data_IF_955552099019
#
_entry.id   IF_955552099019
#
_cell.length_a   1.000
_cell.length_b   1.000
_cell.length_c   1.000
_cell.angle_alpha   90.00
_cell.angle_beta   90.00
_cell.angle_gamma   90.00
#
_symmetry.space_group_name_H-M   'P 1'
#
loop_
_entity.id
_entity.type
_entity.pdbx_description
1 polymer ?
#
# COMPACT_ATOMS: atom_id res chain seq x y z
N UNK A 1 10.51 12.72 10.65
CA UNK A 1 8.91 12.35 11.19
C UNK A 1 8.40 12.79 13.09
N UNK A 2 9.14 13.38 13.44
CA UNK A 2 9.20 13.23 14.91
C UNK A 2 7.62 14.45 14.75
N UNK A 3 8.19 15.48 13.93
CA UNK A 3 7.50 16.60 14.00
C UNK A 3 5.75 16.65 13.59
N UNK A 4 5.89 15.77 12.43
CA UNK A 4 4.45 15.47 11.50
C UNK A 4 3.60 14.93 12.12
N UNK A 5 4.13 14.17 12.74
CA UNK A 5 3.10 13.07 13.98
C UNK A 5 2.33 13.88 14.18
N UNK A 6 2.65 14.45 15.18
CA UNK A 6 1.43 15.02 16.14
C UNK A 6 0.45 16.10 15.19
N UNK A 7 0.85 16.69 13.58
CA UNK A 7 0.00 17.51 13.25
C UNK A 7 -0.88 16.82 12.17
N UNK A 8 -0.85 15.32 12.18
CA UNK A 8 -1.87 14.56 11.24
C UNK A 8 -2.36 14.34 12.59
N UNK A 9 -1.92 13.64 13.71
CA UNK A 9 -3.08 13.72 14.59
C UNK A 9 -3.80 14.63 15.08
N UNK A 10 -3.66 15.71 15.49
CA UNK A 10 -4.57 17.00 15.26
C UNK A 10 -5.70 17.45 14.17
N UNK A 11 -5.18 17.01 12.72
CA UNK A 11 -6.44 16.53 11.68
C UNK A 11 -7.15 15.32 11.57
N UNK A 12 -6.81 14.36 12.64
CA UNK A 12 -7.70 13.25 12.95
C UNK A 12 -7.50 12.29 12.12
N UNK A 13 -5.96 12.26 11.64
CA UNK A 13 -5.26 11.08 10.76
C UNK A 13 -4.45 10.53 11.50
N UNK A 14 -5.15 9.17 11.35
CA UNK A 14 -4.61 7.70 12.15
C UNK A 14 -3.25 7.25 11.59
N UNK A 15 -2.11 8.14 12.38
CA UNK A 15 -0.83 7.05 11.54
C UNK A 15 -0.30 5.44 11.66
N UNK A 16 -0.09 5.08 10.86
CA UNK A 16 0.46 3.36 10.92
C UNK A 16 1.69 3.15 10.69
N UNK A 17 3.07 3.27 11.90
CA UNK A 17 4.16 2.92 11.85
C UNK A 17 4.39 1.40 11.93
N UNK A 18 4.50 0.30 11.40
CA UNK A 18 4.76 -1.20 11.95
C UNK A 18 3.43 -1.46 12.86
N UNK A 19 2.53 -1.14 12.61
CA UNK A 19 1.22 -1.26 13.74
C UNK A 19 0.04 -1.37 12.75
N UNK A 20 -1.40 -1.73 13.67
CA UNK A 20 -2.42 -1.62 13.29
C UNK A 20 -3.53 -1.10 13.91
N UNK A 21 -4.52 -1.07 13.00
CA UNK A 21 -6.25 -0.49 13.76
C UNK A 21 -7.21 -1.41 13.05
N UNK A 22 -8.25 -1.70 14.13
CA UNK A 22 -9.27 -2.27 13.72
C UNK A 22 -10.04 -1.57 13.49
N UNK A 23 -11.33 -1.53 12.62
CA UNK A 23 -12.01 -0.20 11.71
C UNK A 23 -13.20 -1.03 12.23
N UNK A 24 -14.28 -0.60 13.13
CA UNK A 24 -15.67 -0.87 13.34
C UNK A 24 -16.57 -0.37 12.50
N UNK A 25 -17.77 -1.16 11.57
CA UNK A 25 -18.73 -0.73 11.04
C UNK A 25 -19.81 -1.37 11.08
N UNK A 26 -21.49 -1.19 11.35
CA UNK A 26 -22.51 -1.96 10.92
C UNK A 26 -22.21 -3.16 11.41
N UNK A 27 -21.88 -3.50 12.55
CA UNK A 27 -21.33 -5.38 13.32
C UNK A 27 -20.31 -5.60 12.62
N UNK A 28 -19.57 -5.22 11.34
CA UNK A 28 -18.43 -5.95 10.94
C UNK A 28 -16.95 -5.47 11.22
N UNK A 29 -16.41 -5.77 10.82
CA UNK A 29 -15.11 -5.27 11.62
C UNK A 29 -13.78 -5.53 10.72
N UNK A 30 -12.88 -4.76 10.32
CA UNK A 30 -11.60 -4.86 9.67
C UNK A 30 -10.02 -4.29 10.24
N UNK A 31 -9.51 -5.55 9.91
CA UNK A 31 -7.83 -4.68 10.27
C UNK A 31 -7.32 -3.93 9.02
N UNK A 32 -6.57 -2.71 9.78
CA UNK A 32 -5.76 -2.18 8.59
C UNK A 32 -4.34 -2.07 9.46
N UNK A 33 -3.07 -2.08 8.33
CA UNK A 33 -2.32 -2.34 9.16
C UNK A 33 -1.63 -1.42 7.66
N UNK A 34 -0.59 -0.60 9.01
CA UNK A 34 0.28 0.48 7.72
C UNK A 34 2.34 -0.60 8.40
N UNK A 35 2.87 -0.94 7.23
CA UNK A 35 4.27 -0.92 7.09
C UNK A 35 4.90 0.59 6.43
N UNK A 36 6.31 0.69 7.68
CA UNK A 36 7.14 1.29 7.06
C UNK A 36 8.06 1.24 5.88
N UNK A 37 8.73 1.96 5.05
CA UNK A 37 9.54 1.75 4.07
C UNK A 37 10.71 1.15 4.30
N UNK A 38 11.03 0.11 3.58
CA UNK A 38 11.87 -0.91 4.35
C UNK A 38 13.06 -0.20 4.03
N UNK A 39 13.61 0.99 3.53
CA UNK A 39 14.85 1.40 3.36
C UNK A 39 14.61 2.22 5.06
N UNK A 40 13.89 2.32 5.64
CA UNK A 40 13.58 2.69 7.51
C UNK A 40 14.52 2.28 8.16
N UNK A 41 14.16 2.68 9.54
CA UNK A 41 15.23 2.30 10.92
C UNK A 41 15.33 0.88 10.54
N UNK A 42 16.71 0.41 10.96
CA UNK A 42 17.13 -0.82 11.43
C UNK A 42 16.45 -1.68 12.12
N UNK A 43 15.93 -1.03 13.25
CA UNK A 43 15.11 -1.42 14.64
C UNK A 43 13.26 -1.80 14.68
N UNK A 44 13.13 -1.30 12.88
CA UNK A 44 11.56 -1.81 12.71
C UNK A 44 10.98 -3.06 12.84
N UNK A 45 10.03 -2.91 12.99
CA UNK A 45 9.26 -4.75 13.14
C UNK A 45 9.00 -5.05 11.30
N UNK A 46 9.55 -5.95 11.16
CA UNK A 46 9.36 -6.83 9.99
C UNK A 46 7.73 -6.71 9.42
N UNK A 47 7.62 -6.88 7.65
CA UNK A 47 6.31 -6.59 7.44
C UNK A 47 6.19 -8.31 8.03
N UNK A 48 6.25 -9.38 8.47
CA UNK A 48 5.92 -10.97 8.78
C UNK A 48 5.50 -10.15 10.20
N UNK A 49 6.03 -9.41 10.89
CA UNK A 49 5.82 -9.51 12.59
C UNK A 49 5.20 -8.75 12.47
N UNK A 50 4.64 -7.62 12.03
CA UNK A 50 3.22 -6.79 11.74
C UNK A 50 2.01 -7.96 11.26
N UNK A 51 2.37 -8.67 9.72
CA UNK A 51 1.08 -9.64 9.58
C UNK A 51 0.73 -10.53 10.72
N UNK A 52 1.54 -11.02 11.81
CA UNK A 52 1.28 -11.86 12.95
C UNK A 52 0.70 -11.49 13.98
N UNK A 53 1.19 -9.83 14.56
CA UNK A 53 0.17 -9.30 15.34
C UNK A 53 -1.28 -8.93 15.19
N UNK A 54 -1.24 -9.03 13.72
CA UNK A 54 -2.42 -8.86 13.46
C UNK A 54 -2.95 -9.91 13.41
N UNK A 55 -2.95 -11.32 12.99
CA UNK A 55 -3.65 -12.47 12.52
C UNK A 55 -3.90 -12.92 14.35
N UNK A 56 -2.99 -12.71 15.38
CA UNK A 56 -2.78 -12.95 16.43
C UNK A 56 -4.46 -12.06 17.18
N UNK A 57 -4.52 -10.61 16.63
CA UNK A 57 -5.19 -10.15 16.60
C UNK A 57 -6.87 -10.43 16.16
N UNK A 58 -6.77 -10.71 15.21
CA UNK A 58 -8.38 -10.65 14.45
C UNK A 58 -8.90 -12.28 13.51
N UNK A 59 -7.69 -13.00 14.37
CA UNK A 59 -7.58 -14.64 13.82
C UNK A 59 -7.76 -14.47 12.32
N UNK A 60 -8.87 -15.46 11.37
CA UNK A 60 -9.52 -15.46 9.97
C UNK A 60 -9.61 -14.38 9.28
N UNK A 61 -10.46 -13.14 10.25
CA UNK A 61 -10.89 -11.77 9.83
C UNK A 61 -9.85 -10.90 8.78
N UNK A 62 -11.20 -10.05 7.84
CA UNK A 62 -10.42 -9.24 6.82
C UNK A 62 -9.70 -8.47 7.17
N UNK A 63 -8.38 -8.05 6.56
CA UNK A 63 -7.70 -7.02 7.14
C UNK A 63 -6.42 -6.34 5.35
N UNK A 64 -6.21 -5.49 5.54
CA UNK A 64 -5.99 -4.44 4.88
C UNK A 64 -4.30 -4.13 5.09
N UNK A 65 -3.48 -4.03 4.29
CA UNK A 65 -2.13 -3.48 4.41
C UNK A 65 -1.69 -2.55 3.31
N UNK A 66 -1.41 -1.67 4.05
CA UNK A 66 -0.94 -0.28 3.59
C UNK A 66 0.89 -0.39 3.58
N UNK A 67 1.10 -0.79 2.32
CA UNK A 67 2.48 -1.08 2.25
C UNK A 67 2.94 0.27 0.79
N UNK A 68 3.79 0.97 1.21
CA UNK A 68 4.06 2.56 0.16
C UNK A 68 4.73 1.63 -1.28
N UNK A 69 5.59 0.39 -1.10
CA UNK A 69 6.34 0.03 -2.50
C UNK A 69 5.82 -0.79 -3.17
N UNK A 70 5.30 -0.71 -4.16
CA UNK A 70 4.84 -1.60 -5.19
C UNK A 70 5.44 -2.54 -5.52
N UNK A 71 7.17 -1.98 -5.79
CA UNK A 71 8.14 -3.49 -6.52
C UNK A 71 8.46 -4.29 -5.35
N UNK A 72 8.09 -4.22 -4.01
CA UNK A 72 8.48 -5.48 -2.79
C UNK A 72 7.36 -6.50 -2.73
N UNK A 73 5.97 -6.32 -3.78
CA UNK A 73 4.57 -7.00 -3.51
C UNK A 73 4.91 -8.53 -3.75
N UNK A 74 5.64 -9.35 -4.70
CA UNK A 74 5.59 -10.26 -4.76
C UNK A 74 6.66 -10.87 -3.96
N UNK A 75 7.79 -10.31 -3.70
CA UNK A 75 8.69 -10.65 -2.38
C UNK A 75 8.38 -10.87 -0.88
N UNK A 76 8.13 -9.44 -1.04
CA UNK A 76 7.77 -9.84 0.47
C UNK A 76 6.09 -9.40 1.39
N UNK A 77 4.99 -8.91 0.40
CA UNK A 77 3.41 -8.78 0.72
C UNK A 77 2.52 -9.83 0.56
N UNK A 78 3.25 -10.06 -0.33
CA UNK A 78 2.35 -11.35 -0.96
C UNK A 78 2.04 -12.75 0.02
N UNK A 79 2.85 -12.86 0.35
CA UNK A 79 2.98 -14.33 1.65
C UNK A 79 2.11 -13.45 2.80
N UNK A 80 2.05 -12.58 3.16
CA UNK A 80 1.74 -12.20 4.34
C UNK A 80 0.09 -12.14 4.54
N UNK A 81 -0.87 -12.35 3.56
CA UNK A 81 -2.13 -13.30 4.01
C UNK A 81 -2.72 -11.87 3.84
N UNK A 82 -2.42 -10.58 3.50
CA UNK A 82 -3.27 -9.85 3.49
C UNK A 82 -4.73 -10.11 2.81
N UNK A 83 -5.98 -9.24 2.66
CA UNK A 83 -6.88 -9.76 1.76
C UNK A 83 -7.06 -8.85 0.66
N UNK A 84 -6.04 -7.85 0.90
CA UNK A 84 -5.69 -6.30 -0.12
C UNK A 84 -4.22 -5.50 0.31
N UNK A 85 -3.72 -5.72 -0.55
CA UNK A 85 -2.38 -4.53 -0.06
C UNK A 85 -2.50 -3.30 -1.11
N UNK A 86 -2.64 -2.25 -0.50
CA UNK A 86 -2.50 -0.67 -1.02
C UNK A 86 -1.06 0.01 -1.52
N UNK A 87 -1.01 0.35 -2.38
CA UNK A 87 0.34 0.63 -2.53
C UNK A 87 0.27 1.82 -3.24
N UNK A 88 1.92 2.77 -3.80
CA UNK A 88 1.43 3.51 -4.97
C UNK A 88 3.21 3.69 -5.06
N UNK A 89 4.42 4.72 -4.84
CA UNK A 89 5.52 4.46 -4.91
C UNK A 89 5.70 4.85 -6.45
N UNK A 90 5.19 3.42 -7.39
CA UNK A 90 5.51 3.74 -8.91
C UNK A 90 5.15 4.99 -9.61
N UNK A 91 4.84 5.68 -8.99
CA UNK A 91 3.73 7.10 -9.73
C UNK A 91 2.87 6.31 -11.22
N UNK A 92 2.56 5.43 -11.28
CA UNK A 92 2.05 5.05 -12.71
C UNK A 92 3.21 4.98 -13.67
N UNK A 93 4.15 4.84 -13.48
CA UNK A 93 5.67 4.27 -14.08
C UNK A 93 5.75 6.04 -14.95
N UNK A 94 6.59 7.16 -14.18
CA UNK A 94 6.42 8.40 -14.75
C UNK A 94 5.62 8.69 -15.97
N UNK A 95 6.50 7.73 -16.84
CA UNK A 95 6.43 8.29 -18.41
C UNK A 95 5.42 7.25 -18.96
N UNK A 96 4.15 7.43 -19.75
CA UNK A 96 2.90 6.48 -20.26
C UNK A 96 3.16 6.71 -21.73
N UNK A 97 3.48 5.72 -22.67
CA UNK A 97 2.62 6.02 -24.11
C UNK A 97 1.15 5.46 -23.79
N UNK A 98 0.18 6.11 -25.19
CA UNK A 98 -1.05 4.82 -25.18
C UNK A 98 -1.01 3.82 -25.11
N UNK A 99 -2.03 3.11 -24.95
CA UNK A 99 -1.89 1.56 -24.65
C UNK A 99 -0.71 1.04 -23.89
N UNK A 100 0.05 1.72 -23.20
CA UNK A 100 1.36 0.70 -22.61
C UNK A 100 0.54 1.24 -21.04
N UNK A 101 1.15 0.54 -19.45
CA UNK A 101 0.95 0.36 -18.49
C UNK A 101 1.82 1.53 -17.79
N UNK A 102 3.21 1.49 -18.29
CA UNK A 102 4.46 2.74 -17.96
C UNK A 102 5.63 2.12 -18.82
N UNK A 103 6.14 3.51 -19.49
CA UNK A 103 7.85 3.46 -19.93
C UNK A 103 8.98 3.49 -19.19
N UNK A 104 8.87 4.07 -18.05
CA UNK A 104 9.83 4.58 -17.34
C UNK A 104 9.60 4.63 -15.64
N UNK A 105 9.56 3.89 -15.19
CA UNK A 105 9.36 3.76 -13.49
C UNK A 105 10.78 4.66 -12.43
N UNK A 106 10.38 4.62 -11.26
CA UNK A 106 11.32 5.09 -10.25
C UNK A 106 12.46 4.43 -10.51
N UNK A 107 14.08 5.58 -10.34
CA UNK A 107 15.12 4.98 -10.39
C UNK A 107 15.41 4.05 -11.29
N UNK A 108 14.74 4.88 -12.79
CA UNK A 108 14.81 4.23 -14.10
C UNK A 108 14.54 2.80 -14.78
N UNK A 109 13.87 2.23 -13.93
CA UNK A 109 13.74 0.80 -14.62
C UNK A 109 12.20 0.68 -15.37
N UNK A 110 13.00 0.06 -16.73
CA UNK A 110 12.21 0.25 -18.00
C UNK A 110 10.92 -0.44 -17.77
N UNK A 111 9.81 -0.22 -18.15
CA UNK A 111 8.40 -0.93 -18.35
C UNK A 111 7.78 -1.28 -16.92
N UNK A 112 8.10 -0.74 -16.08
CA UNK A 112 7.72 -1.18 -14.62
C UNK A 112 6.68 -2.25 -14.14
N UNK A 113 6.56 -3.23 -13.84
CA UNK A 113 5.35 -3.81 -13.20
C UNK A 113 4.53 -3.10 -11.84
N UNK A 114 3.31 -3.81 -11.77
CA UNK A 114 2.35 -2.87 -10.96
C UNK A 114 2.33 -1.86 -11.10
N UNK A 115 2.33 -1.11 -12.00
CA UNK A 115 1.88 0.55 -12.41
C UNK A 115 0.92 0.90 -11.92
N UNK A 116 -0.68 0.86 -12.06
CA UNK A 116 -1.60 1.41 -11.68
C UNK A 116 -2.65 0.54 -12.00
N UNK A 117 -3.54 0.57 -10.32
CA UNK A 117 -4.42 -0.79 -11.11
C UNK A 117 -4.71 -1.96 -9.58
N UNK A 118 -5.84 -2.96 -10.45
CA UNK A 118 -5.49 -4.11 -9.30
C UNK A 118 -4.61 -5.39 -10.46
N UNK A 119 -4.11 -5.67 -9.48
CA UNK A 119 -3.47 -7.02 -9.92
C UNK A 119 -3.68 -8.00 -8.70
N UNK A 120 -3.51 -9.57 -9.22
CA UNK A 120 -3.00 -10.70 -8.15
C UNK A 120 -2.15 -11.43 -8.89
N UNK A 121 -1.28 -12.03 -7.70
CA UNK A 121 -0.29 -12.54 -7.72
C UNK A 121 -0.57 -13.97 -6.85
N UNK A 122 -1.08 -14.79 -7.15
CA UNK A 122 -1.25 -16.23 -6.84
C UNK A 122 -2.22 -16.23 -5.69
N UNK A 123 -2.69 -15.53 -4.62
CA UNK A 123 -3.53 -15.84 -4.05
C UNK A 123 -3.99 -14.34 -3.04
N UNK A 124 -2.39 -13.59 -3.57
CA UNK A 124 -2.32 -12.12 -3.03
C UNK A 124 -2.98 -10.70 -3.92
N UNK A 125 -4.04 -10.01 -3.99
CA UNK A 125 -3.84 -8.88 -3.93
C UNK A 125 -4.01 -7.80 -4.16
N UNK A 126 -3.47 -6.55 -5.12
CA UNK A 126 -2.91 -5.46 -5.01
C UNK A 126 -3.68 -4.77 -5.54
N UNK A 127 -3.78 -3.25 -4.81
CA UNK A 127 -4.44 -2.18 -5.82
C UNK A 127 -3.32 -1.32 -5.88
N UNK A 128 -2.59 -0.64 -6.93
CA UNK A 128 -1.58 0.10 -6.92
C UNK A 128 -2.56 1.43 -7.15
N UNK A 129 -1.78 2.76 -6.94
CA UNK A 129 -2.61 4.04 -7.30
C UNK A 129 -1.37 5.01 -7.78
N UNK A 130 -1.44 5.64 -8.67
CA UNK A 130 -0.56 6.68 -9.43
C UNK A 130 -0.17 7.49 -8.45
N UNK A 131 -1.23 8.23 -7.75
CA UNK A 131 -0.80 9.16 -6.62
C UNK A 131 -0.72 10.35 -7.20
N UNK A 132 -0.90 11.41 -5.98
CA UNK A 132 -1.13 12.60 -6.13
C UNK A 132 0.78 13.34 -6.82
N UNK A 133 1.74 12.88 -5.87
CA UNK A 133 3.15 13.00 -6.26
C UNK A 133 3.66 12.78 -7.15
N UNK A 134 5.24 12.87 -7.05
CA UNK A 134 5.95 13.10 -8.48
C UNK A 134 6.73 13.65 -9.11
N UNK A 135 8.02 13.52 -9.50
CA UNK A 135 8.42 14.16 -10.67
C UNK A 135 7.83 14.49 -11.90
N UNK A 136 8.57 14.92 -13.16
CA UNK A 136 8.03 15.35 -14.69
C UNK A 136 7.29 13.54 -14.72
N UNK A 137 5.70 14.13 -14.76
CA UNK A 137 5.34 13.00 -15.29
C UNK A 137 4.60 13.19 -16.81
N UNK A 138 4.73 12.27 -17.64
CA UNK A 138 4.56 12.37 -19.46
C UNK A 138 2.86 11.29 -18.93
N UNK A 139 1.98 12.49 -20.19
CA UNK A 139 0.81 11.23 -20.32
C UNK A 139 0.37 10.53 -19.02
N UNK A 140 0.80 11.08 -18.28
CA UNK A 140 0.18 10.72 -16.56
C UNK A 140 -0.11 10.95 -15.88
N UNK A 141 -1.49 10.80 -16.06
CA UNK A 141 -2.42 12.07 -14.82
C UNK A 141 -2.54 11.76 -13.28
N UNK A 142 -2.30 12.68 -12.62
CA UNK A 142 -1.94 12.34 -10.94
C UNK A 142 -3.67 11.47 -10.68
N UNK A 143 -3.41 10.94 -9.60
CA UNK A 143 -4.75 10.19 -9.47
C UNK A 143 -5.33 10.03 -7.49
N UNK A 144 -6.29 10.32 -7.60
CA UNK A 144 -7.10 9.84 -6.17
C UNK A 144 -7.32 8.46 -6.28
N UNK A 145 -7.44 7.66 -5.75
CA UNK A 145 -8.69 5.91 -5.52
C UNK A 145 -9.21 6.17 -4.61
N UNK A 146 -10.58 5.64 -5.04
CA UNK A 146 -11.46 5.05 -4.05
C UNK A 146 -11.42 4.02 -4.44
N UNK A 147 -11.32 3.01 -3.45
CA UNK A 147 -11.80 1.56 -2.91
C UNK A 147 -12.65 1.24 -2.46
N UNK A 148 -13.64 1.08 -2.46
CA UNK A 148 -15.15 0.54 -1.91
C UNK A 148 -14.72 -0.93 -1.05
N UNK A 149 -14.62 -1.41 -0.29
CA UNK A 149 -14.91 -2.83 0.62
C UNK A 149 -16.64 -3.03 0.44
N UNK A 150 -16.88 -4.00 0.34
CA UNK A 150 -18.31 -4.76 0.49
C UNK A 150 -18.39 -5.70 0.76
N UNK A 151 -19.62 -6.41 2.06
CA UNK A 151 -19.77 -7.74 2.28
C UNK A 151 -20.30 -8.14 1.57
N UNK A 152 -19.83 -9.83 1.45
CA UNK A 152 -20.82 -10.51 0.46
C UNK A 152 -21.70 -11.61 1.56
#
# INVERSE_FOLDING_TARGET
>A
MSELTPLLKECGVTYLSNTFVTLERNGGAIAVAGIDDPNGFADQKTPQEVARDVRDAIGDGFWLLLAHRNTHFETDYAALGADLTLSGHGHGGLWRLPFTDGLLGNGGALLPSYTNGFYTFRDADVFVTRGLGGMVRILNRPEVAVVILRRN
#
